data_IF_877739601001
#
_entry.id   IF_877739601001
#
_cell.length_a   1.000
_cell.length_b   1.000
_cell.length_c   1.000
_cell.angle_alpha   90.00
_cell.angle_beta   90.00
_cell.angle_gamma   90.00
#
_symmetry.space_group_name_H-M   'P 1'
#
loop_
_entity.id
_entity.type
_entity.pdbx_description
1 polymer ?
#
# COMPACT_ATOMS: atom_id res chain seq x y z
N UNK A 1 -25.25 -10.06 -5.39
CA UNK A 1 -25.57 -11.83 -5.46
C UNK A 1 -26.87 -11.78 -5.17
N UNK A 2 -28.16 -12.88 -5.21
CA UNK A 2 -29.21 -12.64 -5.25
C UNK A 2 -29.55 -15.00 -4.77
N UNK A 3 -30.57 -14.85 -4.01
CA UNK A 3 -31.11 -15.94 -4.27
C UNK A 3 -31.85 -16.52 -5.44
N UNK A 4 -32.25 -17.94 -5.78
CA UNK A 4 -33.17 -18.11 -6.65
C UNK A 4 -34.57 -17.32 -6.61
N UNK A 5 -34.83 -16.68 -5.54
CA UNK A 5 -36.39 -16.29 -5.07
C UNK A 5 -36.11 -14.56 -5.59
N UNK A 6 -34.92 -14.27 -5.76
CA UNK A 6 -34.81 -12.90 -6.42
C UNK A 6 -34.31 -11.99 -4.96
N UNK A 7 -34.33 -12.65 -3.43
CA UNK A 7 -33.82 -12.01 -2.52
C UNK A 7 -32.41 -12.00 -2.31
N UNK A 8 -32.10 -10.75 -1.62
CA UNK A 8 -30.55 -10.55 -1.50
C UNK A 8 -29.57 -11.76 -0.29
N UNK A 9 -28.83 -12.12 -1.16
CA UNK A 9 -27.96 -13.33 -0.18
C UNK A 9 -27.29 -12.07 0.58
N UNK A 10 -27.25 -13.06 2.30
CA UNK A 10 -26.17 -12.16 3.40
C UNK A 10 -25.25 -12.34 3.37
N UNK A 11 -24.25 -10.97 3.79
CA UNK A 11 -23.43 -11.05 3.69
C UNK A 11 -22.36 -12.00 4.28
N UNK A 12 -21.63 -12.76 4.22
CA UNK A 12 -20.95 -13.94 5.11
C UNK A 12 -19.14 -13.16 5.42
N UNK A 13 -18.88 -13.03 6.57
CA UNK A 13 -17.89 -12.22 6.64
C UNK A 13 -16.55 -13.36 6.86
N UNK A 14 -15.46 -13.59 6.14
CA UNK A 14 -14.36 -14.82 6.32
C UNK A 14 -13.22 -14.29 7.34
N UNK A 15 -12.75 -15.30 8.03
CA UNK A 15 -11.66 -15.10 9.08
C UNK A 15 -10.58 -14.29 8.31
N UNK A 16 -10.22 -14.45 7.05
CA UNK A 16 -9.01 -14.00 6.44
C UNK A 16 -9.57 -11.96 5.90
N UNK A 17 -11.15 -11.91 6.69
CA UNK A 17 -11.91 -10.58 6.63
C UNK A 17 -12.42 -10.50 4.41
N UNK A 18 -12.25 -11.38 3.98
CA UNK A 18 -12.29 -11.68 2.69
C UNK A 18 -14.05 -11.79 3.21
N UNK A 19 -15.60 -11.72 1.29
CA UNK A 19 -17.04 -11.62 1.79
C UNK A 19 -17.08 -12.93 1.12
N UNK A 20 -17.77 -13.83 1.30
CA UNK A 20 -18.69 -14.94 0.93
C UNK A 20 -19.80 -14.67 0.00
N UNK A 21 -20.30 -15.91 0.08
CA UNK A 21 -21.82 -15.71 -0.73
C UNK A 21 -21.47 -14.39 -1.97
N UNK A 22 -20.66 -14.96 -2.74
CA UNK A 22 -20.53 -14.29 -4.23
C UNK A 22 -20.37 -12.38 -4.24
N UNK A 23 -20.20 -12.32 -2.66
CA UNK A 23 -19.78 -10.72 -2.77
C UNK A 23 -18.18 -10.34 -2.76
N UNK A 24 -18.33 -9.13 -3.65
CA UNK A 24 -16.69 -9.22 -3.63
C UNK A 24 -15.46 -8.31 -2.47
N UNK A 25 -15.94 -7.44 -2.07
CA UNK A 25 -16.09 -6.38 -0.76
C UNK A 25 -14.81 -5.96 -1.02
N UNK A 26 -14.19 -5.76 -2.37
CA UNK A 26 -13.68 -4.71 -2.44
C UNK A 26 -12.63 -3.74 -1.22
N UNK A 27 -13.74 -3.51 -0.38
CA UNK A 27 -13.73 -2.13 0.60
C UNK A 27 -12.64 -2.65 1.78
N UNK A 28 -12.78 -4.28 1.70
CA UNK A 28 -12.24 -5.32 2.71
C UNK A 28 -10.99 -5.91 2.41
N UNK A 29 -10.57 -5.84 1.23
CA UNK A 29 -9.11 -6.07 0.68
C UNK A 29 -8.05 -5.43 1.68
N UNK A 30 -7.01 -5.72 1.81
CA UNK A 30 -5.73 -5.11 2.43
C UNK A 30 -5.36 -4.05 2.01
N UNK A 31 -4.77 -4.20 0.48
CA UNK A 31 -4.79 -2.89 -0.32
C UNK A 31 -5.41 -1.96 0.03
N UNK A 32 -6.96 -2.21 -0.21
CA UNK A 32 -7.62 -0.80 -0.33
C UNK A 32 -8.49 -0.48 0.77
N UNK A 33 -8.35 -1.15 1.74
CA UNK A 33 -8.94 -0.49 2.90
C UNK A 33 -7.41 -0.31 3.82
N UNK A 34 -6.06 -0.32 3.76
CA UNK A 34 -5.20 1.06 4.30
C UNK A 34 -4.75 1.57 3.41
N UNK A 35 -5.10 1.49 2.10
CA UNK A 35 -4.72 3.16 1.29
C UNK A 35 -6.20 3.96 1.96
N UNK A 36 -7.16 3.42 2.33
CA UNK A 36 -8.25 4.65 2.81
C UNK A 36 -7.92 4.84 4.16
N UNK A 37 -7.00 4.02 4.61
CA UNK A 37 -6.43 4.73 5.89
C UNK A 37 -5.09 5.49 5.76
N UNK A 38 -4.19 5.04 5.00
CA UNK A 38 -2.94 5.88 4.11
C UNK A 38 -3.65 7.55 3.58
N UNK A 39 -4.95 7.61 3.08
CA UNK A 39 -5.26 9.11 2.45
C UNK A 39 -5.87 9.78 4.01
N UNK A 40 -6.27 9.21 4.54
CA UNK A 40 -6.85 9.72 6.00
C UNK A 40 -5.23 10.32 6.62
N UNK A 41 -4.38 9.67 6.99
CA UNK A 41 -2.86 9.88 7.82
C UNK A 41 -2.76 10.84 6.81
N UNK A 42 -2.47 10.99 5.89
CA UNK A 42 -1.72 11.92 4.82
C UNK A 42 -2.48 13.40 4.73
N UNK A 43 -3.72 13.54 5.06
CA UNK A 43 -4.80 14.57 4.71
C UNK A 43 -4.14 15.73 5.20
N UNK A 44 -4.54 16.97 4.26
CA UNK A 44 -4.16 17.96 4.36
C UNK A 44 -2.76 18.44 4.07
N UNK A 45 -1.43 17.22 3.83
CA UNK A 45 -0.73 17.35 3.60
C UNK A 45 -0.28 17.69 1.43
N UNK A 46 0.61 18.69 0.90
CA UNK A 46 1.04 18.59 -0.29
C UNK A 46 1.68 17.23 -0.82
N UNK A 47 1.27 17.06 -2.24
CA UNK A 47 2.09 16.50 -3.05
C UNK A 47 3.32 16.98 -3.02
N UNK A 48 4.47 15.92 -3.41
CA UNK A 48 6.25 15.91 -3.03
C UNK A 48 6.77 15.07 -3.13
N UNK A 49 8.53 15.47 -3.12
CA UNK A 49 8.69 13.96 -3.74
C UNK A 49 8.50 13.32 -4.97
N UNK A 50 8.04 14.17 -5.97
CA UNK A 50 7.76 13.12 -7.00
C UNK A 50 9.06 12.61 -7.84
N UNK A 51 9.01 11.27 -7.96
CA UNK A 51 10.54 10.73 -8.50
C UNK A 51 9.73 10.05 -9.83
N UNK A 52 10.14 9.39 -11.31
CA UNK A 52 9.76 8.66 -12.26
C UNK A 52 10.97 8.50 -12.89
N UNK A 53 11.16 7.30 -13.68
CA UNK A 53 12.15 6.70 -14.42
C UNK A 53 12.20 7.04 -15.75
N UNK A 54 10.87 8.12 -15.86
CA UNK A 54 10.74 8.25 -17.47
C UNK A 54 10.18 6.86 -17.87
N UNK A 55 9.41 5.93 -17.56
CA UNK A 55 8.69 5.15 -17.86
C UNK A 55 7.45 4.78 -16.82
N UNK A 56 7.52 3.42 -16.27
CA UNK A 56 6.23 2.89 -15.95
C UNK A 56 6.49 3.17 -13.82
N UNK A 57 8.18 3.18 -13.68
CA UNK A 57 8.24 3.20 -12.32
C UNK A 57 8.10 4.63 -11.69
N UNK A 58 7.30 5.05 -10.32
CA UNK A 58 6.98 5.84 -10.03
C UNK A 58 6.61 6.55 -8.27
N UNK A 59 6.95 7.66 -8.10
CA UNK A 59 7.10 7.49 -6.37
C UNK A 59 6.37 8.54 -5.97
N UNK A 60 6.04 9.42 -4.60
CA UNK A 60 5.49 10.60 -4.45
C UNK A 60 5.17 10.27 -3.21
N UNK A 61 5.52 11.58 -2.72
CA UNK A 61 5.29 11.87 -0.57
C UNK A 61 4.00 12.60 -0.61
N UNK A 62 3.65 12.58 0.41
CA UNK A 62 2.69 13.49 1.00
C UNK A 62 3.30 14.43 2.05
N UNK A 63 3.67 15.01 1.78
CA UNK A 63 4.57 16.13 3.08
C UNK A 63 5.90 14.87 3.72
N UNK A 64 5.33 15.16 5.04
CA UNK A 64 6.30 14.33 6.06
C UNK A 64 5.38 13.22 6.28
N UNK A 65 4.39 12.70 6.16
CA UNK A 65 3.34 11.59 6.41
C UNK A 65 2.68 10.52 5.66
N UNK A 66 3.56 10.00 4.68
CA UNK A 66 3.32 9.07 4.11
C UNK A 66 4.46 9.58 2.48
N UNK A 67 4.43 8.13 2.14
CA UNK A 67 5.28 8.29 0.91
C UNK A 67 4.74 7.26 -0.01
N UNK A 68 4.76 6.52 -1.16
CA UNK A 68 3.85 5.89 -1.63
C UNK A 68 4.90 5.55 -3.21
N UNK A 69 5.64 4.40 -3.54
CA UNK A 69 6.53 3.62 -4.91
C UNK A 69 5.41 2.52 -5.29
N UNK A 70 5.23 2.57 -7.14
CA UNK A 70 4.81 2.01 -8.24
C UNK A 70 6.03 1.45 -9.04
N UNK A 71 6.06 0.21 -8.85
CA UNK A 71 6.84 -0.42 -9.67
C UNK A 71 5.36 -0.86 -11.22
N UNK A 72 5.26 -0.09 -12.54
CA UNK A 72 4.20 -0.78 -13.33
C UNK A 72 5.23 -1.32 -14.68
N UNK A 73 6.55 -1.09 -14.62
CA UNK A 73 7.54 -1.68 -15.54
C UNK A 73 7.59 -3.24 -15.52
N UNK A 74 8.12 -3.62 -16.44
CA UNK A 74 8.43 -5.19 -16.34
C UNK A 74 9.46 -5.61 -16.23
N UNK A 75 10.43 -4.88 -15.24
CA UNK A 75 11.81 -5.46 -14.92
C UNK A 75 11.90 -4.99 -13.31
N UNK A 76 12.55 -5.38 -12.32
CA UNK A 76 12.54 -5.17 -11.12
C UNK A 76 13.43 -3.76 -11.09
N UNK A 77 12.81 -2.90 -9.88
CA UNK A 77 12.91 -1.64 -9.52
C UNK A 77 13.63 -2.03 -7.78
N UNK A 78 15.38 -1.46 -7.86
CA UNK A 78 16.03 -1.50 -6.68
C UNK A 78 16.40 0.46 -6.76
N UNK A 79 16.30 0.83 -5.77
CA UNK A 79 16.29 2.65 -6.02
C UNK A 79 16.59 3.24 -4.74
N UNK A 80 17.20 4.17 -4.21
CA UNK A 80 17.13 5.05 -2.87
C UNK A 80 16.40 6.18 -3.44
N UNK A 81 14.54 6.71 -2.93
CA UNK A 81 14.25 7.60 -2.53
C UNK A 81 14.21 8.64 -1.58
N UNK A 82 13.54 10.08 -1.90
CA UNK A 82 14.06 10.83 -0.75
C UNK A 82 12.49 10.75 -0.70
N UNK A 83 12.14 10.33 0.64
CA UNK A 83 10.84 9.65 0.97
C UNK A 83 9.99 11.47 1.94
N UNK A 84 10.77 12.07 2.59
CA UNK A 84 10.53 13.02 3.67
C UNK A 84 10.15 12.90 4.54
N UNK A 85 9.85 11.66 5.12
CA UNK A 85 9.39 10.98 6.30
C UNK A 85 10.68 11.11 7.16
N UNK A 86 10.04 11.07 8.55
CA UNK A 86 11.39 11.38 9.68
C UNK A 86 11.94 9.15 9.59
N UNK A 87 13.11 9.64 9.68
CA UNK A 87 13.93 8.23 10.28
C UNK A 87 12.88 7.00 11.18
N UNK A 88 13.31 6.10 10.78
CA UNK A 88 12.74 4.74 11.28
C UNK A 88 12.43 3.98 10.27
N UNK A 89 11.60 3.01 10.97
CA UNK A 89 11.08 1.19 10.63
C UNK A 89 10.03 1.59 10.01
N UNK A 90 9.08 1.31 9.02
CA UNK A 90 7.77 1.41 8.70
C UNK A 90 7.76 0.25 7.95
N UNK A 91 6.04 -0.17 7.91
CA UNK A 91 5.10 -1.41 7.64
C UNK A 91 4.68 -0.99 6.34
N UNK A 92 5.18 -1.33 5.11
CA UNK A 92 4.21 -1.58 3.90
C UNK A 92 3.16 -1.77 4.37
N UNK A 93 1.92 -1.12 3.83
CA UNK A 93 0.70 -1.35 3.93
C UNK A 93 0.17 -2.11 3.48
N UNK A 94 0.51 -1.91 1.75
CA UNK A 94 0.06 -3.16 0.64
C UNK A 94 0.63 -4.68 1.33
N UNK A 95 1.91 -5.07 1.20
CA UNK A 95 2.23 -6.40 1.55
C UNK A 95 1.50 -6.83 3.04
N UNK A 96 1.23 -6.03 3.84
CA UNK A 96 1.07 -6.15 5.30
C UNK A 96 0.21 -5.36 6.39
N UNK A 97 0.49 -5.49 7.16
CA UNK A 97 0.48 -4.42 8.33
C UNK A 97 0.97 -3.96 9.35
N UNK A 98 0.50 -3.38 10.47
CA UNK A 98 1.14 -3.27 11.79
C UNK A 98 0.83 -3.91 12.71
N UNK A 99 1.18 -5.14 13.35
CA UNK A 99 0.68 -5.63 14.59
C UNK A 99 1.33 -5.34 15.97
N UNK A 100 1.17 -4.37 16.68
CA UNK A 100 1.83 -3.62 17.75
C UNK A 100 3.18 -3.27 17.43
N UNK A 101 4.06 -3.60 17.84
CA UNK A 101 5.52 -2.95 17.26
C UNK A 101 6.23 -4.27 15.71
N UNK A 102 5.81 -4.90 15.24
CA UNK A 102 5.75 -6.19 14.24
C UNK A 102 5.26 -5.21 13.23
N UNK A 103 5.68 -5.53 11.90
CA UNK A 103 5.38 -5.39 10.56
C UNK A 103 5.10 -7.10 9.92
N UNK A 104 3.75 -7.46 9.33
CA UNK A 104 3.41 -8.44 9.05
C UNK A 104 3.78 -8.85 7.26
N UNK A 105 4.25 -7.63 6.90
CA UNK A 105 4.61 -7.38 5.95
C UNK A 105 5.99 -7.12 5.08
N UNK A 106 6.44 -6.32 4.30
CA UNK A 106 7.97 -5.94 4.46
C UNK A 106 8.03 -4.51 4.81
N UNK A 107 9.01 -4.32 5.41
CA UNK A 107 9.20 -3.10 5.87
C UNK A 107 10.84 -2.42 5.56
N UNK A 108 10.28 -1.23 5.94
CA UNK A 108 11.10 0.20 4.18
C UNK A 108 12.05 0.66 6.24
N UNK A 109 12.97 0.71 5.72
CA UNK A 109 14.15 1.65 6.57
C UNK A 109 14.24 3.20 5.82
N UNK A 110 13.76 4.11 6.52
CA UNK A 110 14.01 5.24 6.46
C UNK A 110 15.28 6.24 6.95
N UNK A 111 16.71 6.26 6.65
CA UNK A 111 17.59 6.88 6.87
C UNK A 111 17.47 8.26 7.28
N UNK A 112 18.22 9.01 8.63
CA UNK A 112 18.28 9.96 8.64
C UNK A 112 18.23 11.35 8.35
N UNK A 113 18.56 10.88 6.70
CA UNK A 113 18.06 12.15 5.87
C UNK A 113 17.25 11.83 5.18
N UNK A 114 15.81 11.66 5.48
CA UNK A 114 14.84 10.61 4.56
C UNK A 114 14.59 9.75 3.86
N UNK A 115 16.00 9.46 2.90
CA UNK A 115 16.17 8.54 2.16
C UNK A 115 15.70 6.82 2.69
N UNK A 116 15.07 6.72 1.82
CA UNK A 116 14.95 4.74 1.77
C UNK A 116 14.79 3.69 0.61
N UNK A 117 15.59 2.89 0.69
CA UNK A 117 15.63 1.78 -0.90
C UNK A 117 14.46 0.71 -0.76
N UNK A 118 13.88 1.32 -2.15
CA UNK A 118 12.78 0.65 -2.47
C UNK A 118 13.10 -0.55 -3.23
N UNK A 119 12.31 -1.87 -2.87
CA UNK A 119 12.78 -3.05 -4.09
C UNK A 119 11.45 -3.87 -4.25
N UNK A 120 11.56 -3.89 -5.72
CA UNK A 120 9.69 -4.11 -6.03
C UNK A 120 10.41 -4.74 -7.42
N UNK A 121 9.62 -6.03 -7.40
CA UNK A 121 9.43 -6.64 -8.68
C UNK A 121 8.38 -6.26 -9.21
N UNK A 122 8.87 -6.73 -10.66
CA UNK A 122 7.41 -6.45 -11.77
C UNK A 122 6.61 -8.08 -11.87
N UNK A 123 7.20 -8.37 -10.75
CA UNK A 123 6.04 -10.30 -10.57
C UNK A 123 5.78 -10.28 -9.09
N UNK A 124 6.22 -9.25 -8.31
CA UNK A 124 5.29 -8.96 -7.07
C UNK A 124 3.85 -9.10 -7.00
N UNK A 125 2.97 -9.68 -5.79
CA UNK A 125 1.55 -10.31 -6.07
C UNK A 125 0.84 -8.15 -6.23
N UNK A 126 1.27 -7.40 -5.32
CA UNK A 126 1.02 -6.34 -5.37
C UNK A 126 2.29 -5.30 -5.77
N UNK A 127 2.79 -4.83 -7.06
CA UNK A 127 3.85 -4.18 -7.32
C UNK A 127 3.71 -2.78 -7.03
N UNK A 128 3.99 -2.58 -5.77
CA UNK A 128 3.86 -0.94 -5.13
C UNK A 128 4.07 -1.24 -3.89
N UNK A 129 4.44 -0.24 -3.12
CA UNK A 129 4.78 -0.14 -1.73
C UNK A 129 4.39 1.15 -1.07
N UNK A 130 4.02 1.12 0.08
CA UNK A 130 3.16 2.76 0.41
C UNK A 130 3.17 2.52 2.17
N UNK A 131 4.21 3.60 2.95
CA UNK A 131 4.32 3.66 3.93
C UNK A 131 3.99 4.71 4.52
#
# INVERSE_FOLDING_TARGET
>A
PSNSDGSTKSVTINADTTCGNDWVCEHRWRQIRNMVIFRNVVDGQPFSNWWDNGSNQVAFGRGNKGFIVFNNDDWYMNINLQTGLPAGTYCDVISGQKEGNACTGKQVYVSGDGTANFQISNTDEDPFVAI
#
